data_IF_543632501007
#
_entry.id   IF_543632501007
#
_cell.length_a   1.000
_cell.length_b   1.000
_cell.length_c   1.000
_cell.angle_alpha   90.00
_cell.angle_beta   90.00
_cell.angle_gamma   90.00
#
_symmetry.space_group_name_H-M   'P 1'
#
loop_
_entity.id
_entity.type
_entity.pdbx_description
1 polymer ?
#
# COMPACT_ATOMS: atom_id res chain seq x y z
N UNK A 1 -12.87 -2.03 21.19
CA UNK A 1 -12.08 -3.02 19.80
C UNK A 1 -11.60 -2.30 18.77
N UNK A 2 -10.79 -1.64 18.35
CA UNK A 2 -10.77 -1.25 17.41
C UNK A 2 -10.53 -2.31 16.07
N UNK A 3 -11.21 -1.82 15.22
CA UNK A 3 -11.65 -2.90 14.30
C UNK A 3 -10.57 -2.32 13.18
N UNK A 4 -8.98 -2.96 12.80
CA UNK A 4 -8.35 -2.64 11.85
C UNK A 4 -8.57 -3.22 10.79
N UNK A 5 -9.02 -2.86 9.47
CA UNK A 5 -8.96 -3.06 8.29
C UNK A 5 -8.03 -4.20 7.98
N UNK A 6 -8.21 -5.40 7.97
CA UNK A 6 -7.00 -6.45 7.26
C UNK A 6 -5.65 -5.40 6.72
N UNK A 7 -4.68 -5.75 7.00
CA UNK A 7 -3.79 -5.32 6.08
C UNK A 7 -3.79 -6.13 4.37
N UNK A 8 -3.62 -5.41 3.31
CA UNK A 8 -3.43 -5.81 2.27
C UNK A 8 -2.13 -5.37 1.64
N UNK A 9 -1.64 -6.66 1.13
CA UNK A 9 0.06 -6.66 0.46
C UNK A 9 -0.31 -6.70 -1.16
N UNK A 10 0.36 -5.67 -1.56
CA UNK A 10 0.42 -5.88 -2.86
C UNK A 10 1.98 -6.41 -3.45
N UNK A 11 2.32 -7.36 -4.19
CA UNK A 11 3.74 -7.56 -4.14
C UNK A 11 4.32 -7.22 -5.66
N UNK A 12 5.53 -6.50 -5.44
CA UNK A 12 5.85 -5.87 -6.76
C UNK A 12 7.00 -6.97 -6.96
N UNK A 13 8.19 -7.15 -8.24
CA UNK A 13 9.33 -7.21 -8.42
C UNK A 13 10.68 -7.61 -7.04
N UNK A 14 10.98 -6.47 -6.14
CA UNK A 14 11.55 -6.79 -5.38
C UNK A 14 11.76 -6.37 -3.55
N UNK A 15 10.36 -6.30 -3.79
CA UNK A 15 9.45 -6.24 -2.51
C UNK A 15 8.02 -6.24 -2.29
N UNK A 16 7.38 -6.19 -0.88
CA UNK A 16 6.31 -5.80 -0.57
C UNK A 16 5.94 -4.51 -0.83
N UNK A 17 4.64 -4.30 -0.64
CA UNK A 17 3.48 -2.76 -0.17
C UNK A 17 2.69 -3.44 0.56
N UNK A 18 2.70 -3.33 2.11
CA UNK A 18 1.39 -3.27 2.60
C UNK A 18 0.86 -2.08 3.44
N UNK A 19 -0.45 -2.09 2.63
CA UNK A 19 -1.38 -0.71 3.00
C UNK A 19 -2.72 -1.09 4.00
N UNK A 20 -3.34 -0.46 4.40
CA UNK A 20 -4.73 -0.47 4.92
C UNK A 20 -5.10 0.82 4.98
N UNK A 21 -6.65 1.65 5.16
CA UNK A 21 -7.27 2.39 5.85
C UNK A 21 -7.74 2.04 7.06
N UNK A 22 -7.16 3.04 8.11
CA UNK A 22 -7.61 3.35 9.26
C UNK A 22 -9.05 3.90 9.79
N UNK A 23 -9.90 3.32 10.76
CA UNK A 23 -10.91 3.95 10.99
C UNK A 23 -11.18 5.54 10.91
N UNK A 24 -9.89 6.56 11.03
CA UNK A 24 -9.77 8.07 10.83
C UNK A 24 -9.89 8.48 9.84
N UNK A 25 -9.92 7.68 8.59
CA UNK A 25 -9.96 8.27 7.16
C UNK A 25 -7.89 8.32 7.17
N UNK A 26 -7.30 7.60 7.35
CA UNK A 26 -5.92 7.63 6.69
C UNK A 26 -5.10 5.95 6.12
N UNK A 27 -4.55 6.79 5.54
CA UNK A 27 -3.88 5.40 4.48
C UNK A 27 -2.83 4.86 5.29
N UNK A 28 -2.82 3.84 5.79
CA UNK A 28 -1.35 3.33 5.96
C UNK A 28 -0.97 2.21 4.84
N UNK A 29 0.66 2.92 4.70
CA UNK A 29 1.44 2.50 3.86
C UNK A 29 2.94 2.44 4.18
N UNK A 30 3.16 1.17 3.96
CA UNK A 30 4.81 0.72 4.21
C UNK A 30 4.82 -0.01 2.65
N UNK A 31 6.47 -0.25 2.25
CA UNK A 31 6.94 -0.89 1.23
C UNK A 31 8.44 -0.85 1.87
N UNK A 32 8.86 -2.33 1.55
CA UNK A 32 10.43 -2.26 1.98
C UNK A 32 10.62 -3.84 1.29
N UNK A 33 11.95 -3.65 0.88
CA UNK A 33 12.75 -5.22 0.17
C UNK A 33 12.58 -5.73 1.91
N UNK A 34 12.91 -7.57 1.39
CA UNK A 34 13.48 -7.92 2.47
C UNK A 34 14.41 -7.88 3.16
N UNK A 35 15.30 -6.90 2.85
CA UNK A 35 16.64 -6.16 3.14
C UNK A 35 16.11 -4.77 4.40
N UNK A 36 14.96 -4.50 4.11
CA UNK A 36 14.42 -2.93 4.80
C UNK A 36 14.90 -1.71 3.87
N UNK A 37 15.33 -2.18 2.55
CA UNK A 37 15.81 -1.08 1.59
C UNK A 37 14.43 -0.73 0.80
N UNK A 38 14.00 0.67 0.45
CA UNK A 38 13.09 1.20 -0.85
C UNK A 38 12.95 0.30 -1.59
N UNK A 39 11.92 0.20 -1.69
CA UNK A 39 11.18 -0.80 -3.18
C UNK A 39 11.86 -0.18 -4.88
N UNK A 40 12.43 -0.29 -5.40
CA UNK A 40 12.31 -0.10 -6.84
C UNK A 40 10.93 -0.32 -7.50
N UNK A 41 10.59 0.57 -7.90
CA UNK A 41 9.06 0.23 -9.40
C UNK A 41 9.80 0.48 -10.49
N UNK A 42 9.76 -0.26 -11.46
CA UNK A 42 9.36 0.34 -13.06
C UNK A 42 8.60 1.13 -13.25
N UNK A 43 8.28 1.58 -14.15
CA UNK A 43 6.70 2.18 -14.95
C UNK A 43 5.43 2.11 -14.73
N UNK A 44 5.49 0.59 -14.92
CA UNK A 44 4.48 -0.62 -15.12
C UNK A 44 3.62 -0.55 -13.82
N UNK A 45 4.71 -0.72 -12.73
CA UNK A 45 4.19 -1.10 -10.83
C UNK A 45 3.97 -0.07 -10.77
N UNK A 46 4.99 1.23 -11.22
CA UNK A 46 4.18 2.28 -10.71
C UNK A 46 3.00 2.99 -11.40
N UNK A 47 2.67 2.54 -12.15
CA UNK A 47 0.89 2.56 -12.56
C UNK A 47 0.08 1.47 -11.40
N UNK A 48 0.56 0.60 -11.45
CA UNK A 48 -0.33 -0.20 -10.80
C UNK A 48 -0.49 0.18 -9.06
N UNK A 49 0.82 0.71 -8.63
CA UNK A 49 0.35 1.40 -7.52
C UNK A 49 -0.53 2.69 -7.67
N UNK A 50 -0.56 4.14 -8.44
CA UNK A 50 -1.28 4.76 -8.61
C UNK A 50 -2.80 4.25 -8.82
N UNK A 51 -3.40 3.54 -9.27
CA UNK A 51 -4.21 2.74 -9.34
C UNK A 51 -4.81 2.61 -7.78
N UNK A 52 -4.54 2.18 -7.21
CA UNK A 52 -4.59 1.33 -6.38
C UNK A 52 -4.42 2.16 -4.96
N UNK A 53 -4.00 3.47 -4.95
CA UNK A 53 -3.99 4.71 -4.10
C UNK A 53 -4.87 5.15 -4.56
N UNK A 54 -5.51 5.05 -5.99
CA UNK A 54 -7.18 6.04 -6.18
C UNK A 54 -8.16 5.31 -5.47
N UNK A 55 -8.16 4.11 -5.63
CA UNK A 55 -9.10 3.68 -5.15
C UNK A 55 -8.97 3.41 -3.67
N UNK A 56 -7.86 3.46 -3.02
CA UNK A 56 -7.85 3.98 -1.70
C UNK A 56 -8.45 5.28 -1.23
N UNK A 57 -7.98 5.87 -1.82
CA UNK A 57 -8.63 7.49 -1.60
C UNK A 57 -10.19 7.88 -1.55
N UNK A 58 -10.85 6.48 -2.24
CA UNK A 58 -12.48 6.87 -2.36
C UNK A 58 -13.13 5.85 -1.12
N UNK A 59 -12.17 5.67 -0.06
CA UNK A 59 -12.23 4.89 1.33
C UNK A 59 -12.49 5.82 1.84
N UNK A 60 -11.67 6.93 1.71
CA UNK A 60 -11.16 7.40 3.20
C UNK A 60 -11.94 9.05 2.81
N UNK A 61 -12.67 8.97 1.47
CA UNK A 61 -13.61 10.47 1.56
C UNK A 61 -15.01 10.06 1.68
#
# INVERSE_FOLDING_TARGET
MTNFSKPTVQKFAEGDLYFWVEQDASLMLKSSTSFGDPVELNAEELRELIDLLQRALLQIE
#
